data_IF_256979203038
#
_entry.id   IF_256979203038
#
_cell.length_a   1.000
_cell.length_b   1.000
_cell.length_c   1.000
_cell.angle_alpha   90.00
_cell.angle_beta   90.00
_cell.angle_gamma   90.00
#
_symmetry.space_group_name_H-M   'P 1'
#
loop_
_entity.id
_entity.type
_entity.pdbx_description
1 polymer ?
#
# COMPACT_ATOMS: atom_id res chain seq x y z
N UNK A 1 18.65 -1.34 -14.28
CA UNK A 1 18.17 -2.67 -13.28
C UNK A 1 16.93 -1.73 -13.00
N UNK A 2 15.58 -2.65 -13.48
CA UNK A 2 14.27 -2.02 -13.23
C UNK A 2 13.73 -2.60 -12.52
N UNK A 3 13.11 -1.38 -11.51
CA UNK A 3 12.59 -1.77 -10.60
C UNK A 3 10.80 -1.99 -10.80
N UNK A 4 10.60 -3.04 -11.64
CA UNK A 4 9.05 -3.13 -11.98
C UNK A 4 8.63 -3.99 -11.41
N UNK A 5 7.29 -3.92 -10.96
CA UNK A 5 6.47 -4.83 -10.04
C UNK A 5 5.68 -5.62 -10.89
N UNK A 6 5.78 -6.86 -11.30
CA UNK A 6 5.51 -8.13 -12.20
C UNK A 6 3.88 -8.61 -11.71
N UNK A 7 3.18 -8.72 -13.05
CA UNK A 7 1.78 -9.49 -12.48
C UNK A 7 1.56 -10.69 -11.57
N UNK A 8 2.63 -11.66 -11.31
CA UNK A 8 3.26 -12.56 -10.44
C UNK A 8 3.20 -12.05 -9.09
N UNK A 9 4.06 -11.06 -8.76
CA UNK A 9 4.18 -10.29 -7.84
C UNK A 9 3.45 -9.45 -6.94
N UNK A 10 2.51 -9.21 -7.55
CA UNK A 10 1.11 -8.20 -7.52
C UNK A 10 0.21 -9.22 -6.77
N UNK A 11 0.05 -10.64 -8.03
CA UNK A 11 -0.99 -11.67 -7.72
C UNK A 11 -0.10 -12.35 -5.18
N UNK A 12 1.34 -12.39 -5.99
CA UNK A 12 1.39 -12.95 -4.64
C UNK A 12 1.06 -11.79 -3.30
N UNK A 13 2.01 -10.73 -3.68
CA UNK A 13 1.28 -9.70 -2.48
C UNK A 13 -0.06 -9.57 -2.40
N UNK A 14 -0.90 -9.75 -2.87
CA UNK A 14 -2.50 -9.60 -2.78
C UNK A 14 -2.90 -11.14 -2.03
N UNK A 15 -2.54 -11.99 -2.25
CA UNK A 15 -2.53 -13.01 -2.04
C UNK A 15 -2.21 -13.42 -0.30
N UNK A 16 -0.94 -13.09 0.10
CA UNK A 16 -0.55 -12.87 1.65
C UNK A 16 -0.94 -11.44 2.30
N UNK A 17 -1.57 -10.50 1.35
CA UNK A 17 -2.84 -9.97 2.08
C UNK A 17 -3.63 -10.17 2.41
N UNK A 18 -4.75 -10.77 1.66
CA UNK A 18 -5.66 -12.21 1.81
C UNK A 18 -5.95 -12.69 3.13
N UNK A 19 -5.10 -13.46 2.84
CA UNK A 19 -4.66 -14.34 3.71
C UNK A 19 -4.33 -14.09 5.54
N UNK A 20 -3.58 -12.65 5.55
CA UNK A 20 -3.79 -11.82 6.79
C UNK A 20 -4.88 -11.33 7.34
N UNK A 21 -5.89 -10.25 6.32
CA UNK A 21 -7.05 -9.84 6.71
C UNK A 21 -8.21 -11.22 6.84
N UNK A 22 -7.98 -12.34 6.63
CA UNK A 22 -9.00 -13.17 6.83
C UNK A 22 -9.23 -13.59 8.03
N UNK A 23 -8.29 -13.17 9.01
CA UNK A 23 -8.24 -13.71 10.69
C UNK A 23 -8.11 -12.44 11.20
N UNK A 24 -8.73 -10.92 10.39
CA UNK A 24 -9.33 -10.28 10.89
C UNK A 24 -11.22 -9.53 10.78
N UNK A 25 -11.83 -10.61 11.73
CA UNK A 25 -13.40 -10.46 11.22
C UNK A 25 -13.84 -9.19 11.60
N UNK A 26 -13.27 -8.66 12.14
CA UNK A 26 -13.87 -7.58 12.34
C UNK A 26 -14.04 -5.89 11.45
N UNK A 27 -12.45 -6.63 10.36
CA UNK A 27 -12.34 -5.66 8.94
C UNK A 27 -13.79 -4.76 8.58
N UNK A 28 -13.69 -3.88 7.87
CA UNK A 28 -15.25 -3.15 7.56
C UNK A 28 -14.37 -1.60 6.27
N UNK A 29 -15.15 -1.73 5.43
CA UNK A 29 -14.15 -0.76 4.18
C UNK A 29 -14.18 0.63 4.44
N UNK A 30 -14.85 1.26 5.56
CA UNK A 30 -14.34 2.79 6.28
C UNK A 30 -13.18 2.73 7.12
N UNK A 31 -13.25 1.42 7.81
CA UNK A 31 -12.45 1.83 8.53
C UNK A 31 -10.98 1.39 8.02
N UNK A 32 -10.60 0.60 6.79
CA UNK A 32 -9.53 0.25 5.96
C UNK A 32 -8.99 1.41 5.09
N UNK A 33 -10.71 2.52 4.48
CA UNK A 33 -10.33 4.18 3.68
C UNK A 33 -9.44 4.49 4.82
N UNK A 34 -10.18 5.00 6.20
CA UNK A 34 -9.69 5.63 7.16
C UNK A 34 -7.96 5.17 7.69
N UNK A 35 -7.73 3.63 7.49
CA UNK A 35 -6.43 3.90 8.12
C UNK A 35 -5.47 3.88 7.08
N UNK A 36 -5.53 3.52 5.71
CA UNK A 36 -5.52 4.25 4.48
C UNK A 36 -4.78 5.12 4.18
N UNK A 37 -5.31 6.11 4.62
CA UNK A 37 -5.32 7.74 4.22
C UNK A 37 -4.62 8.15 6.04
N UNK A 38 -4.45 7.92 7.34
CA UNK A 38 -4.07 7.34 8.24
C UNK A 38 -2.50 7.53 8.12
N UNK A 39 -2.20 6.08 7.09
CA UNK A 39 -0.93 5.47 7.02
C UNK A 39 -0.20 6.39 5.84
N UNK A 40 -0.92 7.17 5.07
CA UNK A 40 -0.29 7.77 3.67
C UNK A 40 0.04 9.16 4.72
N UNK A 41 -0.57 9.88 5.53
CA UNK A 41 -0.08 10.31 6.28
C UNK A 41 1.12 11.10 7.11
N UNK A 42 1.26 9.26 7.90
CA UNK A 42 2.38 9.43 8.27
C UNK A 42 3.67 9.09 7.51
N UNK A 43 3.67 8.41 6.20
CA UNK A 43 4.46 8.31 5.69
C UNK A 43 5.06 9.36 4.97
N UNK A 44 4.28 10.86 4.48
CA UNK A 44 4.16 12.22 4.18
C UNK A 44 5.27 12.40 5.40
N UNK A 45 4.92 12.75 6.14
CA UNK A 45 5.11 13.44 7.77
C UNK A 45 6.99 12.95 7.82
N UNK A 46 7.25 11.53 7.21
CA UNK A 46 8.74 10.92 7.27
C UNK A 46 9.32 11.73 6.54
N UNK A 47 8.78 12.17 5.39
CA UNK A 47 9.86 13.00 4.17
C UNK A 47 9.94 13.84 4.73
N UNK A 48 9.38 15.23 5.49
CA UNK A 48 9.32 16.20 5.90
C UNK A 48 9.91 17.33 4.84
N UNK A 49 9.36 17.10 4.18
CA UNK A 49 9.61 18.21 2.92
C UNK A 49 8.74 19.41 2.87
N UNK A 50 8.16 19.68 3.90
CA UNK A 50 6.92 20.67 4.28
C UNK A 50 7.94 21.77 5.77
N UNK A 51 9.37 21.08 5.72
CA UNK A 51 9.87 21.26 6.83
C UNK A 51 11.17 22.19 6.73
N UNK A 52 10.86 23.34 5.89
CA UNK A 52 11.96 24.07 5.29
C UNK A 52 12.75 24.56 6.47
N UNK A 53 12.76 24.52 7.55
CA UNK A 53 14.03 24.82 8.40
C UNK A 53 14.72 24.29 8.66
N UNK A 54 14.33 23.06 8.72
CA UNK A 54 15.37 21.57 8.58
C UNK A 54 16.65 21.80 7.48
N UNK A 55 17.84 21.63 7.85
CA UNK A 55 19.12 21.82 7.04
C UNK A 55 18.75 20.21 5.79
N UNK A 56 18.47 19.37 6.91
CA UNK A 56 18.27 17.65 5.89
C UNK A 56 17.02 17.16 6.38
N UNK A 57 16.02 17.64 5.70
CA UNK A 57 14.74 17.07 6.21
C UNK A 57 14.84 15.81 5.53
N UNK A 58 13.51 14.87 6.30
CA UNK A 58 13.77 13.87 6.01
C UNK A 58 14.28 12.95 6.92
N UNK A 59 13.05 11.40 7.48
CA UNK A 59 13.58 10.35 8.69
C UNK A 59 14.49 9.50 7.87
N UNK A 60 15.41 8.92 8.88
CA UNK A 60 15.75 7.80 8.31
C UNK A 60 15.20 6.54 7.00
N UNK A 61 15.98 6.70 6.60
CA UNK A 61 15.40 6.00 5.39
C UNK A 61 14.52 4.45 5.66
N UNK A 62 15.16 3.96 6.54
CA UNK A 62 14.25 2.50 7.02
C UNK A 62 12.70 2.84 7.96
N UNK A 63 12.72 4.15 8.33
CA UNK A 63 11.65 4.77 8.67
C UNK A 63 10.02 5.10 7.51
N UNK A 64 11.10 5.99 6.79
CA UNK A 64 10.30 5.93 5.77
C UNK A 64 9.90 5.01 4.54
N UNK A 65 10.51 3.87 4.92
CA UNK A 65 10.10 2.15 4.21
C UNK A 65 8.90 1.66 4.95
N UNK A 66 9.58 1.90 6.02
CA UNK A 66 8.22 1.17 7.10
C UNK A 66 6.94 1.65 7.07
N UNK A 67 6.83 3.22 7.12
CA UNK A 67 6.05 3.85 6.62
C UNK A 67 4.94 3.47 5.36
N UNK A 68 6.05 3.49 4.76
CA UNK A 68 5.29 3.69 3.43
C UNK A 68 4.79 1.66 2.58
N UNK A 69 5.32 0.90 3.55
CA UNK A 69 4.87 -0.46 3.49
C UNK A 69 3.64 -0.71 4.46
N UNK A 70 3.22 0.10 5.00
CA UNK A 70 1.99 -0.17 6.02
C UNK A 70 0.97 0.29 5.12
N UNK A 71 1.28 1.45 4.44
CA UNK A 71 0.23 2.24 3.92
C UNK A 71 -0.32 1.57 2.40
N UNK A 72 1.02 0.64 1.89
CA UNK A 72 0.95 -0.28 0.74
C UNK A 72 -0.11 -1.69 1.00
N UNK A 73 -0.04 -1.68 2.55
CA UNK A 73 -0.56 -2.90 2.92
C UNK A 73 -1.87 -3.05 3.12
N UNK A 74 -2.62 -1.62 3.85
CA UNK A 74 -3.67 -1.15 3.84
C UNK A 74 -4.33 -0.59 1.98
N UNK A 75 -3.84 -0.49 1.27
CA UNK A 75 -4.42 -0.03 -0.28
C UNK A 75 -4.60 -1.39 -0.94
N UNK A 76 -3.47 -2.71 -0.51
CA UNK A 76 -3.85 -3.82 -0.97
C UNK A 76 -5.32 -4.60 -0.20
N UNK A 77 -5.49 -4.13 1.09
CA UNK A 77 -6.64 -4.65 2.01
C UNK A 77 -7.77 -3.91 1.48
N UNK A 78 -7.48 -2.64 0.97
CA UNK A 78 -8.53 -2.27 0.32
C UNK A 78 -9.14 -2.48 -1.40
N UNK A 79 -8.52 -2.84 -1.84
CA UNK A 79 -8.48 -3.64 -3.13
C UNK A 79 -9.38 -5.11 -2.99
N UNK A 80 -8.69 -5.68 -1.71
CA UNK A 80 -9.35 -7.18 -1.49
C UNK A 80 -10.89 -6.94 -0.98
N UNK A 81 -11.01 -5.65 -0.74
CA UNK A 81 -12.62 -5.59 0.45
C UNK A 81 -13.25 -5.05 -1.40
N UNK A 82 -12.93 -4.39 -1.90
CA UNK A 82 -14.07 -3.73 -3.07
C UNK A 82 -13.79 -4.95 -4.38
N UNK A 83 -12.99 -5.53 -4.30
CA UNK A 83 -12.86 -6.42 -5.80
C UNK A 83 -13.37 -8.03 -5.58
N UNK A 84 -14.23 -8.58 -6.62
CA UNK A 84 -14.60 -10.19 -6.25
C UNK A 84 -13.57 -10.90 -6.35
N UNK A 85 -12.91 -12.29 -6.26
CA UNK A 85 -12.13 -13.05 -6.00
C UNK A 85 -12.06 -13.38 -7.48
N UNK A 86 -13.13 -13.61 -8.24
CA UNK A 86 -13.03 -13.83 -9.62
C UNK A 86 -12.42 -11.91 -10.40
N UNK A 87 -12.89 -11.34 -10.25
CA UNK A 87 -12.16 -10.06 -10.99
C UNK A 87 -10.19 -10.20 -10.53
N UNK A 88 -9.86 -10.93 -9.50
CA UNK A 88 -8.69 -10.44 -8.97
C UNK A 88 -7.64 -10.23 -9.86
N UNK A 89 -7.54 -11.41 -11.29
CA UNK A 89 -6.42 -11.57 -11.83
C UNK A 89 -6.38 -9.92 -12.84
N UNK A 90 -7.59 -9.86 -13.38
CA UNK A 90 -7.96 -8.46 -14.27
C UNK A 90 -7.69 -7.41 -13.46
N UNK A 91 -7.98 -7.31 -12.31
CA UNK A 91 -7.87 -6.10 -11.44
C UNK A 91 -6.17 -5.90 -11.33
N UNK A 92 -5.53 -7.02 -10.92
CA UNK A 92 -3.89 -6.99 -11.08
C UNK A 92 -3.35 -6.48 -12.32
N UNK A 93 -4.34 -7.06 -13.56
CA UNK A 93 -3.47 -6.64 -14.76
C UNK A 93 -3.80 -4.82 -15.11
N UNK A 94 -4.89 -4.59 -14.11
CA UNK A 94 -4.98 -3.00 -14.15
C UNK A 94 -3.94 -1.96 -13.37
N UNK A 95 -3.60 -2.64 -11.77
CA UNK A 95 -3.02 -2.56 -11.35
C UNK A 95 -1.20 -2.26 -11.53
N UNK A 96 -0.53 -3.31 -12.41
CA UNK A 96 0.33 -3.30 -12.93
C UNK A 96 0.39 -2.50 -14.13
N UNK A 97 -0.59 -2.01 -14.87
CA UNK A 97 -0.08 -1.13 -16.00
C UNK A 97 -0.10 0.33 -15.49
N UNK A 98 -1.48 0.76 -14.55
CA UNK A 98 -1.23 2.00 -13.90
C UNK A 98 0.50 2.15 -12.87
N UNK A 99 0.72 1.07 -12.89
CA UNK A 99 2.66 1.79 -11.84
C UNK A 99 3.38 1.63 -13.40
N UNK A 100 3.27 0.83 -14.15
CA UNK A 100 4.29 0.58 -15.69
C UNK A 100 4.33 2.14 -16.28
N UNK A 101 3.42 2.47 -16.15
CA UNK A 101 2.79 3.68 -17.05
C UNK A 101 2.80 5.12 -16.15
#
# INVERSE_FOLDING_TARGET
>A
MTNTLTIDQLQELLQIQKEFDDRIPTRNLNDTVASMIIEFVEWINTLEFFKNWKKQPGKPLDTQLDEIADYLAFSLQLTLTIVDEEDLEETTEVMVDLIEN
#
